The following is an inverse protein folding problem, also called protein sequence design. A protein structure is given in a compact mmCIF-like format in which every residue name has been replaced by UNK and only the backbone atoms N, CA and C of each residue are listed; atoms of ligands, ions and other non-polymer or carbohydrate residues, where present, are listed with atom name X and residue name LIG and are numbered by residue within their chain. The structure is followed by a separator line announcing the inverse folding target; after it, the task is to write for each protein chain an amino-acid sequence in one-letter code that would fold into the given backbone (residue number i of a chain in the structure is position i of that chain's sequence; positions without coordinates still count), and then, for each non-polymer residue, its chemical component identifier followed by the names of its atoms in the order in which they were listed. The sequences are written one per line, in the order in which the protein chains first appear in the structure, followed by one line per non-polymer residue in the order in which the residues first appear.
data_IF_574383034189
#
_entry.id   IF_574383034189
#
_cell.length_a   1.000
_cell.length_b   1.000
_cell.length_c   1.000
_cell.angle_alpha   90.00
_cell.angle_beta   90.00
_cell.angle_gamma   90.00
#
_symmetry.space_group_name_H-M   'P 1'
#
loop_
_entity.id
_entity.type
_entity.pdbx_description
1 polymer ?
#
# COMPACT_ATOMS: atom_id res chain seq x y z
N UNK A 1 18.12 2.53 38.49
CA UNK A 1 19.14 2.06 37.49
C UNK A 1 19.12 0.59 37.71
N UNK A 2 18.20 -0.15 36.77
CA UNK A 2 17.71 -1.65 36.93
C UNK A 2 17.34 -2.19 35.48
N UNK A 3 18.51 -2.67 35.35
CA UNK A 3 18.23 -3.53 33.38
C UNK A 3 17.34 -4.74 33.10
N UNK A 4 16.45 -4.91 32.62
CA UNK A 4 15.73 -6.16 32.69
C UNK A 4 17.05 -7.00 31.05
N UNK A 5 17.06 -8.27 31.73
CA UNK A 5 18.14 -8.77 31.00
C UNK A 5 17.05 -9.61 29.65
N UNK A 6 17.98 -10.10 29.00
CA UNK A 6 17.82 -10.51 27.74
C UNK A 6 17.95 -12.10 27.66
N UNK A 7 17.01 -13.03 27.56
CA UNK A 7 16.50 -14.64 27.35
C UNK A 7 16.47 -14.91 25.85
N UNK A 8 17.95 -15.64 25.40
CA UNK A 8 17.94 -15.85 23.90
C UNK A 8 17.30 -17.20 24.08
N UNK A 9 16.57 -17.71 23.40
CA UNK A 9 16.24 -19.40 23.47
C UNK A 9 15.99 -19.66 22.06
N UNK A 10 16.83 -20.96 21.87
CA UNK A 10 17.52 -21.31 20.81
C UNK A 10 17.13 -22.79 20.78
N UNK A 11 16.26 -23.18 19.97
CA UNK A 11 16.01 -24.85 19.37
C UNK A 11 15.05 -24.71 17.71
N UNK A 12 15.88 -25.32 16.84
CA UNK A 12 15.26 -26.60 16.85
C UNK A 12 14.06 -27.33 16.13
N UNK A 13 14.20 -27.52 15.03
CA UNK A 13 14.39 -28.70 14.78
C UNK A 13 14.22 -29.11 12.90
N UNK A 14 15.06 -29.46 12.01
CA UNK A 14 14.71 -29.84 10.45
C UNK A 14 13.49 -31.03 10.67
N UNK A 15 12.44 -30.83 9.77
CA UNK A 15 11.36 -32.02 9.30
C UNK A 15 11.58 -32.15 7.55
N UNK A 16 12.04 -33.34 7.26
CA UNK A 16 12.09 -33.53 5.97
C UNK A 16 11.15 -34.86 5.95
N UNK A 17 10.22 -34.97 4.77
CA UNK A 17 8.98 -35.57 4.67
C UNK A 17 7.49 -35.54 4.37
N UNK A 18 6.91 -35.31 3.73
CA UNK A 18 6.69 -36.71 3.00
C UNK A 18 6.16 -36.51 1.70
N UNK A 19 6.33 -37.93 0.73
CA UNK A 19 5.80 -37.96 -0.70
C UNK A 19 4.25 -39.02 -1.04
N UNK A 20 3.38 -38.09 -1.37
CA UNK A 20 2.28 -38.95 -1.80
C UNK A 20 2.19 -39.52 -3.04
N UNK A 21 2.12 -41.27 -2.70
CA UNK A 21 1.98 -42.00 -3.76
C UNK A 21 0.89 -42.47 -3.81
N UNK A 22 0.57 -42.48 -5.42
CA UNK A 22 -0.92 -42.46 -5.86
C UNK A 22 -1.26 -44.06 -5.92
N UNK A 23 -1.69 -44.78 -5.92
CA UNK A 23 -2.48 -46.13 -6.55
C UNK A 23 -3.29 -45.71 -7.43
N UNK A 24 -3.59 -46.43 -8.54
CA UNK A 24 -4.71 -46.10 -9.52
C UNK A 24 -4.29 -46.52 -11.17
N UNK A 25 -3.74 -48.22 -11.50
CA UNK A 25 -2.98 -48.46 -12.56
C UNK A 25 -4.61 -48.16 -13.87
N UNK A 26 -3.70 -48.12 -15.02
CA UNK A 26 -3.39 -48.40 -16.64
C UNK A 26 -2.34 -48.05 -17.28
N UNK A 27 -1.37 -48.75 -17.33
CA UNK A 27 -0.55 -48.95 -18.83
C UNK A 27 -1.16 -49.85 -20.08
N UNK A 28 -0.56 -49.75 -21.36
CA UNK A 28 0.25 -49.44 -21.77
C UNK A 28 0.56 -48.68 -23.47
N UNK A 29 1.87 -48.01 -23.25
CA UNK A 29 2.78 -48.94 -24.93
C UNK A 29 3.83 -47.96 -25.24
N UNK A 30 4.62 -48.33 -25.21
CA UNK A 30 5.87 -48.15 -25.62
C UNK A 30 6.05 -46.52 -26.43
N UNK A 31 7.59 -46.10 -26.13
CA UNK A 31 8.50 -46.19 -27.30
C UNK A 31 9.58 -45.15 -26.54
N UNK A 32 10.38 -45.57 -26.54
CA UNK A 32 12.14 -45.55 -26.46
C UNK A 32 12.70 -43.82 -27.40
N UNK A 33 13.20 -43.22 -26.77
CA UNK A 33 14.01 -42.59 -27.01
C UNK A 33 14.64 -41.42 -25.98
N UNK A 34 16.14 -41.71 -25.55
CA UNK A 34 17.05 -41.09 -24.95
C UNK A 34 17.73 -39.98 -26.04
N UNK A 35 17.33 -38.72 -26.04
CA UNK A 35 18.39 -37.42 -26.10
C UNK A 35 17.87 -36.26 -25.03
N UNK A 36 18.78 -35.65 -24.36
CA UNK A 36 18.58 -35.20 -23.40
C UNK A 36 18.91 -33.21 -24.46
N UNK A 37 17.38 -32.87 -23.69
CA UNK A 37 17.74 -31.54 -23.76
C UNK A 37 18.70 -30.99 -22.14
N UNK A 38 19.61 -30.35 -21.66
CA UNK A 38 19.85 -29.29 -20.89
C UNK A 38 19.13 -28.68 -20.84
N UNK A 39 17.83 -28.87 -20.03
CA UNK A 39 16.50 -27.80 -19.69
C UNK A 39 16.96 -26.98 -18.52
N UNK A 40 17.84 -25.89 -18.68
CA UNK A 40 17.96 -25.52 -18.08
C UNK A 40 16.54 -24.63 -17.53
N UNK A 41 16.09 -24.88 -16.28
CA UNK A 41 15.43 -24.34 -15.84
C UNK A 41 15.26 -22.74 -15.63
N UNK A 42 14.96 -22.47 -16.21
CA UNK A 42 14.75 -20.98 -16.01
C UNK A 42 13.46 -20.82 -15.12
N UNK A 43 14.01 -20.26 -13.91
CA UNK A 43 13.48 -19.92 -12.71
C UNK A 43 13.03 -18.73 -13.22
N UNK A 44 11.50 -18.73 -13.82
CA UNK A 44 11.00 -17.16 -13.87
C UNK A 44 10.76 -16.60 -12.80
N UNK A 45 11.75 -15.75 -11.94
CA UNK A 45 11.71 -14.51 -11.52
C UNK A 45 10.72 -13.76 -12.01
N UNK A 46 9.77 -14.23 -12.01
CA UNK A 46 8.09 -13.18 -11.61
C UNK A 46 7.71 -12.83 -10.33
N UNK A 47 8.91 -11.95 -10.01
CA UNK A 47 8.38 -11.27 -9.39
C UNK A 47 8.05 -9.40 -9.22
N UNK A 48 7.38 -8.54 -9.93
CA UNK A 48 7.58 -7.54 -9.97
C UNK A 48 7.69 -7.22 -8.67
N UNK A 49 8.50 -6.60 -8.13
CA UNK A 49 9.14 -5.91 -6.57
C UNK A 49 7.45 -4.97 -6.41
N UNK A 50 6.97 -5.53 -5.14
CA UNK A 50 6.12 -4.73 -4.67
C UNK A 50 6.61 -3.73 -4.44
N UNK A 51 6.25 -2.66 -4.96
CA UNK A 51 6.95 -1.15 -4.20
C UNK A 51 6.88 -0.92 -2.88
N UNK A 52 5.87 -1.88 -2.10
CA UNK A 52 5.52 -2.20 -0.74
C UNK A 52 5.85 -3.28 -0.25
N UNK A 53 6.09 -3.35 0.75
CA UNK A 53 5.98 -4.20 1.86
C UNK A 53 5.42 -4.50 2.84
N UNK A 54 4.79 -5.74 3.35
CA UNK A 54 3.93 -5.90 4.45
C UNK A 54 4.24 -5.66 6.02
N UNK A 55 3.39 -4.56 6.71
CA UNK A 55 4.39 -4.40 7.95
C UNK A 55 4.40 -5.78 8.72
N UNK A 56 5.52 -5.54 9.88
CA UNK A 56 5.57 -7.24 10.93
C UNK A 56 3.97 -6.68 11.80
N UNK A 57 3.61 -7.86 12.21
CA UNK A 57 2.35 -7.90 13.38
C UNK A 57 2.62 -6.69 14.51
N UNK A 58 3.92 -6.19 15.09
CA UNK A 58 4.16 -5.55 16.01
C UNK A 58 4.09 -4.16 15.23
N UNK A 59 4.76 -3.68 13.98
CA UNK A 59 4.61 -2.83 13.09
C UNK A 59 3.11 -2.27 12.76
N UNK A 60 2.22 -3.44 12.48
CA UNK A 60 0.78 -2.91 12.43
C UNK A 60 -0.31 -2.32 13.54
N UNK A 61 0.36 -3.39 14.76
CA UNK A 61 0.11 -2.77 15.88
C UNK A 61 0.29 -1.21 16.19
N UNK A 62 1.52 -1.17 16.19
CA UNK A 62 2.26 0.72 16.74
C UNK A 62 1.69 1.65 15.87
N UNK A 63 1.65 0.98 14.50
CA UNK A 63 0.78 2.16 13.80
C UNK A 63 -0.62 2.09 13.93
N UNK A 64 -1.48 1.39 14.21
CA UNK A 64 -2.95 1.48 14.28
C UNK A 64 -3.18 1.97 16.06
N UNK A 65 -2.12 1.85 16.73
CA UNK A 65 -1.66 2.84 17.87
C UNK A 65 -1.64 4.33 17.55
N UNK A 66 -0.79 4.59 16.92
CA UNK A 66 -0.42 5.65 16.20
C UNK A 66 -1.35 6.77 16.04
N UNK A 67 -2.01 6.14 14.51
CA UNK A 67 -3.18 6.78 14.54
C UNK A 67 -4.59 6.90 15.26
N UNK A 68 -4.94 5.94 16.31
CA UNK A 68 -5.98 6.07 16.90
C UNK A 68 -5.38 7.15 18.43
N UNK A 69 -4.25 7.54 18.12
CA UNK A 69 -4.11 8.66 19.34
C UNK A 69 -3.22 9.79 18.81
N UNK A 70 -3.42 9.96 17.35
CA UNK A 70 -3.11 10.72 17.22
C UNK A 70 -4.18 12.04 17.23
N UNK A 71 -3.27 13.59 16.90
CA UNK A 71 -4.38 14.31 17.06
C UNK A 71 -5.56 14.80 15.65
N UNK A 72 -4.62 14.39 14.72
CA UNK A 72 -5.43 14.11 13.27
C UNK A 72 -6.64 12.96 13.30
N UNK A 73 -7.09 12.04 14.03
CA UNK A 73 -7.99 11.43 14.34
C UNK A 73 -8.81 11.86 16.03
N UNK A 74 -8.52 13.14 16.57
CA UNK A 74 -8.92 13.49 17.78
C UNK A 74 -10.64 13.80 17.53
N UNK A 75 -11.35 13.95 16.51
CA UNK A 75 -12.98 14.45 16.12
C UNK A 75 -13.22 12.83 16.37
N UNK A 76 -12.67 12.23 15.32
CA UNK A 76 -13.98 10.43 15.29
C UNK A 76 -13.14 9.80 16.47
N UNK A 77 -14.05 9.04 16.90
CA UNK A 77 -14.17 8.05 17.95
C UNK A 77 -13.44 6.80 16.76
N UNK A 78 -12.32 6.19 18.23
CA UNK A 78 -11.81 5.42 17.74
C UNK A 78 -12.10 3.77 17.41
N UNK A 79 -13.35 3.68 17.95
CA UNK A 79 -14.29 2.39 17.61
C UNK A 79 -15.16 2.73 16.42
N UNK A 80 -15.30 3.82 15.70
CA UNK A 80 -16.19 4.08 14.73
C UNK A 80 -15.39 4.14 13.22
N UNK A 81 -14.06 3.97 13.26
CA UNK A 81 -13.30 3.28 12.08
C UNK A 81 -11.72 1.69 12.47
N UNK A 82 -12.01 1.36 11.16
CA UNK A 82 -10.33 0.37 11.55
C UNK A 82 -9.36 0.66 10.31
N UNK A 83 -8.32 0.62 11.18
CA UNK A 83 -7.30 1.07 10.44
C UNK A 83 -6.82 -0.64 9.42
N UNK A 84 -6.99 -0.32 8.36
CA UNK A 84 -6.81 -1.22 6.95
C UNK A 84 -5.78 -1.25 6.03
N UNK A 85 -5.55 -1.74 5.08
CA UNK A 85 -4.24 -1.44 3.70
C UNK A 85 -3.25 -1.27 4.01
N UNK A 86 -2.60 -1.46 5.70
CA UNK A 86 -1.22 -1.10 6.22
C UNK A 86 0.48 -1.57 5.19
N UNK A 87 0.68 -0.81 4.50
CA UNK A 87 1.47 -1.17 3.78
C UNK A 87 3.16 -0.14 4.15
N UNK A 88 4.72 -0.71 4.14
CA UNK A 88 5.65 0.32 4.39
C UNK A 88 6.48 0.37 2.90
N UNK A 89 6.54 1.13 2.88
CA UNK A 89 7.63 1.99 1.52
C UNK A 89 8.58 0.74 1.22
N UNK A 90 8.66 0.25 0.38
CA UNK A 90 9.97 -0.79 0.21
C UNK A 90 11.67 0.08 0.55
N UNK A 91 11.38 1.18 -0.31
CA UNK A 91 12.57 2.18 -0.24
C UNK A 91 13.12 2.68 0.98
N UNK A 92 12.16 2.68 1.55
CA UNK A 92 12.27 3.00 3.32
C UNK A 92 11.19 3.10 4.43
N UNK A 93 11.22 1.79 4.52
CA UNK A 93 10.25 0.92 5.67
C UNK A 93 10.45 1.77 7.25
N UNK A 94 10.84 2.99 7.48
CA UNK A 94 10.15 4.08 8.08
C UNK A 94 8.87 4.91 8.00
N UNK A 95 8.83 4.42 6.41
CA UNK A 95 7.60 5.11 6.22
C UNK A 95 6.60 3.91 6.30
N UNK A 96 5.37 4.50 6.49
CA UNK A 96 3.83 3.49 6.05
C UNK A 96 2.63 4.38 5.65
N UNK A 97 1.77 3.65 4.83
CA UNK A 97 1.05 4.73 4.52
C UNK A 97 -0.12 3.04 4.75
N UNK A 98 -1.87 3.54 5.14
CA UNK A 98 -2.54 3.26 5.55
C UNK A 98 -3.97 3.48 4.96
N UNK A 99 -4.73 2.83 5.19
CA UNK A 99 -6.23 3.25 4.91
C UNK A 99 -7.54 3.26 6.08
N UNK A 100 -8.17 4.72 6.59
CA UNK A 100 -8.91 4.76 8.10
C UNK A 100 -10.52 4.28 7.02
N UNK A 101 -10.75 2.87 7.52
CA UNK A 101 -12.27 2.41 7.26
C UNK A 101 -13.43 2.89 8.21
N UNK A 102 -14.24 3.54 7.69
CA UNK A 102 -15.39 3.89 8.61
C UNK A 102 -15.84 2.46 8.58
N UNK A 103 -16.57 2.34 9.91
CA UNK A 103 -17.37 1.28 10.50
C UNK A 103 -19.00 2.05 10.55
N UNK A 104 -19.22 3.16 10.67
CA UNK A 104 -20.54 3.66 10.42
C UNK A 104 -20.38 4.60 9.34
N UNK A 105 -21.80 4.96 9.10
CA UNK A 105 -22.15 5.78 8.00
C UNK A 105 -21.76 7.34 7.89
N UNK A 106 -21.87 7.68 9.05
CA UNK A 106 -21.52 9.21 9.62
C UNK A 106 -19.62 9.56 9.72
N UNK A 107 -18.96 9.12 9.06
CA UNK A 107 -17.62 8.92 9.03
C UNK A 107 -17.14 8.85 8.03
N UNK A 108 -16.54 9.64 7.09
CA UNK A 108 -15.70 9.07 5.87
C UNK A 108 -14.57 8.39 5.77
N UNK A 109 -14.33 7.43 4.77
CA UNK A 109 -12.81 6.85 4.30
C UNK A 109 -11.91 8.42 4.44
N UNK A 110 -10.84 7.65 5.24
CA UNK A 110 -9.37 9.01 4.92
C UNK A 110 -8.12 7.67 5.13
N UNK A 111 -7.40 8.45 4.12
CA UNK A 111 -6.14 7.44 4.30
C UNK A 111 -5.16 8.33 4.71
N UNK A 112 -3.75 8.01 5.29
CA UNK A 112 -2.66 7.80 6.05
C UNK A 112 -1.52 7.83 5.83
N UNK A 113 -0.68 8.51 6.53
CA UNK A 113 0.65 8.52 5.88
C UNK A 113 1.55 8.65 7.68
N UNK A 114 2.41 7.64 7.38
CA UNK A 114 3.19 7.67 8.94
C UNK A 114 4.47 7.68 8.54
N UNK A 115 5.41 8.06 9.56
CA UNK A 115 6.84 8.13 9.55
C UNK A 115 7.11 7.44 10.86
N UNK A 116 8.43 6.49 10.76
CA UNK A 116 8.79 6.43 12.27
C UNK A 116 10.63 6.84 12.94
N UNK A 117 9.53 7.51 13.41
CA UNK A 117 10.83 8.60 14.45
C UNK A 117 11.46 7.65 15.64
N UNK A 118 12.47 8.63 16.49
CA UNK A 118 13.06 7.51 17.85
C UNK A 118 12.12 7.23 18.74
N UNK A 119 10.59 8.46 18.42
CA UNK A 119 10.05 7.83 19.51
C UNK A 119 8.43 6.95 18.72
N UNK A 120 8.84 6.03 17.84
CA UNK A 120 8.32 5.23 17.16
C UNK A 120 7.27 5.87 15.81
N UNK A 121 6.23 5.07 15.65
CA UNK A 121 5.49 5.75 14.89
C UNK A 121 4.65 6.63 14.79
N UNK A 122 4.27 7.72 13.96
CA UNK A 122 3.97 9.09 14.00
C UNK A 122 3.06 9.44 12.69
N UNK A 123 1.82 9.38 12.67
CA UNK A 123 0.75 10.19 11.46
C UNK A 123 1.26 11.59 11.57
N UNK A 124 1.92 11.35 10.40
CA UNK A 124 2.49 12.43 9.63
C UNK A 124 0.92 13.38 8.82
N UNK A 125 0.24 12.83 8.28
CA UNK A 125 -0.68 13.40 7.49
C UNK A 125 -1.89 12.78 7.01
N UNK A 126 -2.74 12.93 7.11
CA UNK A 126 -4.42 12.57 7.11
C UNK A 126 -5.06 13.40 5.88
N UNK A 127 -5.56 12.37 5.45
CA UNK A 127 -6.78 13.31 4.12
C UNK A 127 -6.74 12.26 3.13
N UNK A 128 -7.47 12.48 1.90
CA UNK A 128 -8.29 11.82 0.40
C UNK A 128 -7.48 12.44 -0.81
N UNK A 129 -6.55 13.75 -0.37
CA UNK A 129 -6.04 14.20 -1.76
C UNK A 129 -4.36 14.87 -1.13
N UNK A 130 -3.45 14.33 -2.17
CA UNK A 130 -1.88 15.49 -1.69
C UNK A 130 -1.06 14.39 -0.43
N UNK A 131 -1.69 13.48 -0.43
CA UNK A 131 -0.50 12.31 1.21
C UNK A 131 0.60 12.57 0.56
N UNK A 132 1.23 12.49 1.59
CA UNK A 132 2.73 12.68 1.84
C UNK A 132 3.40 13.87 0.67
N UNK A 133 2.71 14.73 0.13
CA UNK A 133 2.97 15.45 -0.54
C UNK A 133 3.97 16.60 0.34
N UNK A 134 4.92 16.96 0.02
CA UNK A 134 5.78 17.82 0.61
C UNK A 134 6.69 17.56 2.10
N UNK A 135 6.08 16.27 2.25
CA UNK A 135 6.42 15.82 3.79
C UNK A 135 7.53 14.13 3.35
N UNK A 136 6.60 13.54 2.70
CA UNK A 136 7.22 12.22 2.84
C UNK A 136 8.32 12.39 0.92
N UNK A 137 9.38 11.58 0.90
CA UNK A 137 10.48 11.41 -0.14
C UNK A 137 10.00 10.71 -1.60
N UNK A 138 10.36 11.69 -2.47
CA UNK A 138 10.01 10.76 -3.78
C UNK A 138 9.87 9.63 -4.08
N UNK A 139 10.90 8.78 -3.50
CA UNK A 139 11.13 7.42 -3.92
C UNK A 139 9.70 6.56 -3.07
N UNK A 140 9.44 7.08 -1.49
CA UNK A 140 8.37 6.82 -1.05
C UNK A 140 7.30 7.00 -1.45
N UNK A 141 7.01 8.24 -2.06
CA UNK A 141 5.98 8.88 -2.35
C UNK A 141 5.38 7.18 -3.67
N UNK A 142 6.25 7.65 -4.46
CA UNK A 142 6.34 6.31 -5.96
C UNK A 142 6.07 5.15 -5.24
N UNK A 143 6.87 4.28 -4.44
CA UNK A 143 6.43 3.23 -3.72
C UNK A 143 4.72 2.72 -3.06
N UNK A 144 4.51 3.98 -2.90
CA UNK A 144 3.04 4.62 -2.37
C UNK A 144 1.96 4.62 -3.99
N UNK A 145 2.63 4.63 -4.68
CA UNK A 145 1.99 5.47 -6.03
C UNK A 145 1.43 6.78 -5.90
N UNK A 146 1.40 7.76 -4.93
CA UNK A 146 1.51 8.64 -4.75
C UNK A 146 1.65 10.05 -5.79
N UNK A 147 0.96 10.59 -5.66
CA UNK A 147 1.33 12.05 -7.09
C UNK A 147 0.79 13.66 -6.39
N UNK A 148 2.35 13.83 -6.57
CA UNK A 148 1.83 15.15 -5.89
C UNK A 148 2.06 16.29 -7.32
N UNK A 149 1.09 17.29 -6.91
CA UNK A 149 0.68 18.94 -8.19
C UNK A 149 2.14 19.18 -7.74
N UNK A 150 2.63 19.81 -9.35
CA UNK A 150 4.15 20.50 -9.36
C UNK A 150 3.93 21.47 -8.15
N UNK A 151 5.04 21.92 -8.33
CA UNK A 151 5.17 22.93 -7.01
C UNK A 151 4.43 24.83 -7.75
N UNK A 152 4.88 25.15 -9.13
CA UNK A 152 3.82 25.30 -9.63
C UNK A 152 2.60 25.62 -10.43
N UNK A 153 1.78 24.51 -10.01
CA UNK A 153 0.14 24.49 -10.10
C UNK A 153 -0.51 25.40 -8.69
N UNK A 154 -0.93 26.18 -9.17
CA UNK A 154 -1.10 27.14 -8.43
C UNK A 154 -2.81 26.49 -8.38
N UNK A 155 -3.83 26.54 -7.04
CA UNK A 155 -5.09 26.09 -7.27
C UNK A 155 -5.91 26.84 -8.10
N UNK A 156 -6.19 26.15 -9.33
CA UNK A 156 -7.35 26.85 -10.14
C UNK A 156 -8.22 27.33 -9.44
N UNK A 157 -7.89 28.90 -9.33
CA UNK A 157 -8.90 29.73 -8.34
C UNK A 157 -9.71 30.02 -9.58
N UNK A 158 -10.44 29.67 -9.72
CA UNK A 158 -11.97 30.47 -10.50
C UNK A 158 -11.33 30.55 -12.16
N UNK A 159 -11.80 29.23 -12.77
CA UNK A 159 -12.10 29.23 -14.18
C UNK A 159 -13.04 30.32 -14.45
N UNK A 160 -12.95 31.90 -14.81
CA UNK A 160 -13.92 31.92 -15.43
C UNK A 160 -14.97 31.55 -15.52
N UNK A 161 -16.46 31.56 -15.26
CA UNK A 161 -17.32 31.25 -16.66
C UNK A 161 -17.54 31.37 -17.53
N UNK A 162 -17.35 30.58 -18.91
CA UNK A 162 -17.25 31.04 -19.84
C UNK A 162 -18.19 32.13 -20.43
N UNK A 163 -17.89 32.94 -20.78
CA UNK A 163 -18.76 34.41 -21.18
C UNK A 163 -19.95 33.54 -21.97
N UNK A 164 -20.89 33.36 -21.54
CA UNK A 164 -22.26 33.34 -22.35
C UNK A 164 -22.66 33.25 -23.79
N UNK A 165 -22.67 32.09 -24.46
CA UNK A 165 -23.12 31.80 -25.53
C UNK A 165 -24.04 32.81 -25.68
N UNK A 166 -24.02 34.31 -26.66
CA UNK A 166 -24.67 34.88 -27.27
C UNK A 166 -25.34 34.00 -27.65
N UNK A 167 -27.42 34.26 -28.17
CA UNK A 167 -27.35 33.09 -28.80
C UNK A 167 -27.40 33.31 -30.46
N UNK A 168 -27.70 32.35 -30.86
CA UNK A 168 -27.26 32.41 -32.33
C UNK A 168 -28.22 33.39 -33.32
N UNK A 169 -27.84 34.58 -33.62
CA UNK A 169 -28.15 35.35 -34.74
C UNK A 169 -28.56 34.21 -36.25
N UNK A 170 -29.59 34.04 -36.18
CA UNK A 170 -30.69 33.63 -36.81
C UNK A 170 -29.72 34.87 -38.57
N UNK A 171 -29.83 34.03 -39.54
CA UNK A 171 -29.67 34.84 -40.75
C UNK A 171 -30.71 34.90 -41.89
N UNK A 172 -31.30 35.96 -41.97
CA UNK A 172 -32.44 36.41 -42.64
C UNK A 172 -32.21 35.68 -44.00
N UNK A 173 -33.20 34.47 -44.68
CA UNK A 173 -33.90 34.17 -46.00
C UNK A 173 -34.49 35.29 -46.39
N UNK A 174 -33.47 35.44 -47.53
CA UNK A 174 -34.40 36.34 -48.71
C UNK A 174 -33.84 35.81 -49.68
N UNK A 175 -34.90 35.26 -50.32
CA UNK A 175 -35.24 35.23 -51.99
C UNK A 175 -35.94 34.08 -52.34
#
# INVERSE_FOLDING_TARGET
MVLPAVTLVTAGVVTVGTAFACPGSSAPLSSTTTASPRSGAVVATSVRESDTVPPSAADAAAIVRAVKASPYTSAVPANQYEVTGTVLASSDPTWAYTELHPTVEDVDRAEGVLHRGTGGWELVQLGTYELGCGVAPEAVLRDFRLACPPPDAAPEADAPAAPDAAPATEPARSA
#
